data_IF_414165130501
#
_entry.id   IF_414165130501
#
_cell.length_a   1.000
_cell.length_b   1.000
_cell.length_c   1.000
_cell.angle_alpha   90.00
_cell.angle_beta   90.00
_cell.angle_gamma   90.00
#
_symmetry.space_group_name_H-M   'P 1'
#
loop_
_entity.id
_entity.type
_entity.pdbx_description
1 polymer ?
#
# COMPACT_ATOMS: atom_id res chain seq x y z
N UNK A 1 9.80 -5.47 17.73
CA UNK A 1 9.68 -4.70 17.30
C UNK A 1 10.57 -3.95 16.48
N UNK A 2 10.44 -3.83 15.39
CA UNK A 2 11.91 -3.36 13.87
C UNK A 2 11.95 -1.90 14.74
N UNK A 3 13.22 -1.47 15.26
CA UNK A 3 14.05 -0.05 15.44
C UNK A 3 13.52 0.78 13.94
N UNK A 4 12.83 2.00 13.84
CA UNK A 4 13.44 2.77 13.51
C UNK A 4 14.22 3.66 12.97
N UNK A 5 14.79 3.48 11.18
CA UNK A 5 15.99 4.64 11.48
C UNK A 5 16.36 5.94 11.65
N UNK A 6 15.31 6.40 11.43
CA UNK A 6 14.48 7.63 12.37
C UNK A 6 13.51 8.05 12.30
N UNK A 7 12.99 8.87 13.11
CA UNK A 7 11.21 8.82 13.76
C UNK A 7 10.44 10.23 13.48
N UNK A 8 11.70 11.52 12.91
CA UNK A 8 11.49 12.99 12.57
C UNK A 8 10.65 12.87 11.14
N UNK A 9 9.75 12.16 10.62
CA UNK A 9 9.10 12.61 9.37
C UNK A 9 8.47 13.14 9.07
N UNK A 10 8.93 14.39 9.02
CA UNK A 10 7.95 15.47 8.33
C UNK A 10 6.97 15.36 7.02
N UNK A 11 5.78 15.12 7.16
CA UNK A 11 4.47 15.19 6.05
C UNK A 11 4.74 15.80 4.83
N UNK A 12 4.55 16.81 5.43
CA UNK A 12 4.54 18.58 4.54
C UNK A 12 5.92 18.56 3.82
N UNK A 13 7.16 18.17 3.98
CA UNK A 13 8.45 18.46 3.67
C UNK A 13 8.70 18.26 2.03
N UNK A 14 9.45 18.37 1.79
CA UNK A 14 10.11 18.25 0.23
C UNK A 14 10.54 16.83 0.09
N UNK A 15 11.36 16.43 1.31
CA UNK A 15 11.50 15.01 0.91
C UNK A 15 10.67 14.08 1.11
N UNK A 16 9.29 14.01 1.69
CA UNK A 16 8.34 13.43 2.24
C UNK A 16 7.31 13.10 0.51
N UNK A 17 7.04 14.26 0.30
CA UNK A 17 6.42 14.47 -1.33
C UNK A 17 7.32 13.70 -2.44
N UNK A 18 8.87 13.95 -2.42
CA UNK A 18 9.15 13.39 -3.65
C UNK A 18 9.55 11.59 -3.38
N UNK A 19 9.82 10.79 -2.17
CA UNK A 19 9.47 9.76 -1.63
C UNK A 19 7.95 9.20 -1.53
N UNK A 20 6.99 10.29 -1.57
CA UNK A 20 5.13 9.88 -2.27
C UNK A 20 5.08 9.65 -3.58
N UNK A 21 5.64 10.61 -4.67
CA UNK A 21 5.39 10.06 -5.68
C UNK A 21 6.56 9.44 -6.41
N UNK A 22 7.40 8.73 -5.75
CA UNK A 22 8.15 7.20 -6.20
C UNK A 22 7.15 5.78 -5.48
N UNK A 23 6.66 6.22 -4.39
CA UNK A 23 5.66 5.08 -4.17
C UNK A 23 4.66 5.29 -4.83
N UNK A 24 3.95 6.43 -5.30
CA UNK A 24 2.48 5.98 -6.20
C UNK A 24 3.29 5.29 -7.68
N UNK A 25 4.48 5.86 -8.18
CA UNK A 25 4.58 5.28 -9.07
C UNK A 25 5.40 3.43 -8.95
N UNK A 26 5.93 3.26 -7.78
CA UNK A 26 6.28 1.77 -7.24
C UNK A 26 4.17 1.32 -6.95
N UNK A 27 3.25 1.56 -6.73
CA UNK A 27 1.73 1.32 -6.70
C UNK A 27 1.84 0.62 -7.99
N UNK A 28 1.68 2.02 -9.18
CA UNK A 28 1.32 1.52 -10.60
C UNK A 28 2.14 0.41 -11.03
N UNK A 29 3.41 0.00 -11.05
CA UNK A 29 4.44 -1.03 -11.15
C UNK A 29 3.91 -1.93 -10.97
N UNK A 30 3.14 -1.96 -9.21
CA UNK A 30 2.79 -3.01 -8.70
C UNK A 30 1.67 -4.23 -9.78
N UNK A 31 0.63 -3.03 -9.89
CA UNK A 31 -0.32 -3.43 -10.88
C UNK A 31 -0.18 -3.78 -11.97
N UNK A 32 0.34 -2.88 -12.76
CA UNK A 32 0.97 -3.45 -14.34
C UNK A 32 1.88 -5.27 -14.09
N UNK A 33 2.58 -5.52 -13.10
CA UNK A 33 3.38 -6.46 -13.20
C UNK A 33 2.54 -7.95 -13.10
N UNK A 34 1.24 -7.36 -11.84
CA UNK A 34 0.49 -8.51 -11.50
C UNK A 34 -0.93 -8.34 -12.33
N UNK A 35 -1.49 -7.74 -13.10
CA UNK A 35 -2.41 -7.86 -13.71
C UNK A 35 -3.94 -7.40 -12.29
N UNK A 36 -3.23 -6.65 -11.66
CA UNK A 36 -4.41 -6.09 -10.56
C UNK A 36 -4.77 -4.87 -10.55
N UNK A 37 -5.68 -4.67 -9.99
CA UNK A 37 -6.34 -2.97 -9.86
C UNK A 37 -5.98 -2.03 -8.60
N UNK A 38 -5.71 -0.67 -9.18
CA UNK A 38 -5.62 -0.13 -7.38
C UNK A 38 -7.20 -0.01 -7.01
N UNK A 39 -7.15 0.33 -5.91
CA UNK A 39 -8.93 0.48 -5.26
C UNK A 39 -9.01 1.68 -5.92
N UNK A 40 -10.64 1.65 -6.24
CA UNK A 40 -11.32 2.79 -6.65
C UNK A 40 -11.63 3.95 -4.97
N UNK A 41 -11.56 3.36 -4.16
CA UNK A 41 -11.47 4.15 -2.77
C UNK A 41 -10.70 5.12 -2.52
N UNK A 42 -10.68 6.37 -2.96
CA UNK A 42 -8.95 6.89 -2.87
C UNK A 42 -8.98 7.33 -1.80
N UNK A 43 -10.07 7.22 -0.71
CA UNK A 43 -9.19 7.06 0.86
C UNK A 43 -8.53 6.45 1.25
N UNK A 44 -8.86 5.28 1.00
CA UNK A 44 -7.88 4.27 0.93
C UNK A 44 -6.63 4.23 0.62
N UNK A 45 -6.64 4.60 -0.87
CA UNK A 45 -5.43 4.63 -1.83
C UNK A 45 -4.63 5.89 -0.85
N UNK A 46 -4.83 6.62 -1.04
CA UNK A 46 -4.22 7.73 0.10
C UNK A 46 -3.31 7.50 1.25
N UNK A 47 -4.75 6.92 2.40
CA UNK A 47 -4.16 6.58 3.37
C UNK A 47 -3.03 5.30 3.28
N UNK A 48 -2.93 4.28 2.45
CA UNK A 48 -2.05 3.35 2.43
C UNK A 48 -0.35 4.12 1.24
N UNK A 49 -0.99 5.02 0.53
CA UNK A 49 0.40 5.48 -0.17
C UNK A 49 1.42 6.01 1.01
N UNK A 50 0.40 6.83 1.50
CA UNK A 50 1.44 7.89 3.01
C UNK A 50 1.74 6.94 3.77
N UNK A 51 0.73 5.89 4.39
CA UNK A 51 1.46 5.05 5.01
C UNK A 51 2.98 4.43 4.50
N UNK A 52 2.57 3.90 3.31
CA UNK A 52 3.81 2.99 2.80
C UNK A 52 5.48 4.11 2.76
N UNK A 53 4.96 5.37 2.35
CA UNK A 53 5.98 5.70 2.07
C UNK A 53 6.89 6.48 3.49
N UNK A 54 5.85 6.67 4.40
CA UNK A 54 6.61 6.95 6.10
C UNK A 54 7.04 5.83 6.23
N UNK A 55 6.97 4.32 6.32
CA UNK A 55 7.88 3.26 6.54
C UNK A 55 8.71 3.12 5.64
N UNK A 56 8.85 4.07 4.45
CA UNK A 56 10.36 4.04 3.49
C UNK A 56 11.04 4.32 4.01
N UNK A 57 10.47 5.65 4.41
CA UNK A 57 11.80 6.41 5.07
C UNK A 57 11.97 6.14 6.99
N UNK A 58 11.09 6.18 7.39
CA UNK A 58 11.60 5.69 8.56
C UNK A 58 12.69 4.21 8.78
N UNK A 59 11.83 3.28 8.07
CA UNK A 59 12.05 1.90 8.11
C UNK A 59 13.32 1.46 6.64
N UNK A 60 13.74 2.14 5.80
CA UNK A 60 14.33 1.88 4.57
C UNK A 60 13.86 1.16 3.74
N UNK A 61 12.45 0.89 3.66
CA UNK A 61 11.55 -0.41 3.04
C UNK A 61 9.84 -0.05 3.09
N UNK A 62 9.39 -0.42 2.44
CA UNK A 62 7.70 -0.22 2.31
C UNK A 62 6.80 -1.05 3.04
N UNK A 63 7.30 -1.50 4.11
CA UNK A 63 6.73 -2.41 5.20
C UNK A 63 5.27 -1.52 5.26
N UNK A 64 4.10 -2.77 5.02
CA UNK A 64 2.41 -2.84 5.04
C UNK A 64 2.28 -1.64 6.35
N UNK A 65 1.78 -0.66 6.32
CA UNK A 65 1.26 0.50 7.03
C UNK A 65 0.31 -0.47 8.25
N UNK A 66 -1.25 -1.81 7.68
CA UNK A 66 -1.65 -2.19 8.62
C UNK A 66 -0.71 -3.13 9.61
N UNK A 67 0.59 -3.28 9.43
CA UNK A 67 1.31 -4.10 10.26
C UNK A 67 2.26 -3.78 11.00
N UNK A 68 2.86 -4.10 11.81
CA UNK A 68 3.79 -3.59 12.98
C UNK A 68 5.13 -4.01 12.59
N UNK A 69 6.05 -3.69 11.72
CA UNK A 69 7.42 -4.59 11.80
C UNK A 69 7.75 -4.88 13.12
N UNK A 70 8.28 -5.96 12.65
CA UNK A 70 9.12 -7.20 14.09
C UNK A 70 10.67 -6.96 13.56
N UNK A 71 11.04 -7.10 12.45
CA UNK A 71 12.50 -7.00 11.93
C UNK A 71 13.04 -8.73 11.30
N UNK A 72 11.86 -9.56 11.49
CA UNK A 72 12.52 -10.55 10.89
C UNK A 72 11.75 -10.93 9.46
N UNK A 73 11.46 -12.57 8.96
CA UNK A 73 11.62 -12.97 8.01
C UNK A 73 9.68 -12.99 7.05
N UNK A 74 9.11 -12.54 8.41
CA UNK A 74 7.49 -12.76 8.35
C UNK A 74 6.94 -11.28 7.76
N UNK A 75 7.58 -10.25 8.17
CA UNK A 75 7.61 -8.36 7.98
C UNK A 75 7.13 -8.59 6.40
N UNK A 76 6.04 -7.86 6.69
CA UNK A 76 4.93 -8.18 5.42
C UNK A 76 5.83 -6.46 4.55
N UNK A 77 6.65 -6.71 3.82
CA UNK A 77 7.15 -5.70 2.86
C UNK A 77 6.02 -5.78 1.38
N UNK A 78 5.96 -4.30 0.99
CA UNK A 78 4.88 -4.59 0.46
C UNK A 78 5.48 -4.82 -1.52
N UNK A 79 5.03 -5.33 -2.54
CA UNK A 79 3.52 -6.06 -2.28
C UNK A 79 4.57 -7.19 -1.43
N UNK A 80 3.11 -7.46 -0.38
CA UNK A 80 3.47 -8.86 0.54
C UNK A 80 2.93 -10.07 -0.14
N UNK A 81 4.01 -11.16 0.65
CA UNK A 81 3.84 -12.47 0.22
C UNK A 81 2.17 -13.19 0.27
N UNK A 82 1.48 -12.74 1.62
CA UNK A 82 -0.14 -12.84 1.09
C UNK A 82 -0.62 -11.98 0.21
N UNK A 83 -0.73 -11.09 0.29
CA UNK A 83 -1.27 -10.58 -1.39
C UNK A 83 -0.98 -11.06 -2.90
N UNK A 84 -0.07 -11.62 -3.19
CA UNK A 84 0.64 -12.20 -4.21
C UNK A 84 0.22 -13.41 -4.20
N UNK A 85 0.27 -14.45 -3.09
CA UNK A 85 -0.16 -15.94 -2.53
C UNK A 85 -1.59 -16.18 -2.68
N UNK A 86 -2.57 -15.21 -2.07
CA UNK A 86 -3.90 -16.04 -1.75
C UNK A 86 -4.70 -14.57 -1.60
N UNK A 87 -4.68 -13.47 -1.07
CA UNK A 87 -5.40 -12.32 -0.51
C UNK A 87 -5.80 -11.45 -1.83
N UNK A 88 -5.27 -11.23 -2.88
CA UNK A 88 -5.47 -10.20 -4.21
C UNK A 88 -6.33 -11.19 -4.92
N UNK A 89 -5.96 -12.47 -4.94
CA UNK A 89 -6.88 -13.74 -5.86
C UNK A 89 -8.50 -13.44 -5.36
N UNK A 90 -8.41 -13.77 -4.14
CA UNK A 90 -9.53 -13.53 -3.60
C UNK A 90 -10.70 -12.40 -2.99
N UNK A 91 -10.06 -11.23 -3.43
CA UNK A 91 -10.71 -10.07 -3.78
C UNK A 91 -9.35 -8.69 -3.35
N UNK A 92 -9.16 -8.33 -2.76
CA UNK A 92 -8.41 -7.47 -2.10
C UNK A 92 -7.02 -7.76 -1.12
N UNK A 93 -6.07 -7.25 -1.16
CA UNK A 93 -5.04 -7.03 -0.01
C UNK A 93 -5.17 -6.66 1.25
N UNK A 94 -5.02 -7.35 2.24
CA UNK A 94 -5.37 -7.12 3.53
C UNK A 94 -5.69 -5.76 4.02
N UNK A 95 -5.03 -4.58 2.88
CA UNK A 95 -4.65 -3.26 3.61
C UNK A 95 -6.00 -2.32 1.92
N UNK A 96 -6.28 -3.55 1.63
CA UNK A 96 -7.20 -2.89 0.17
C UNK A 96 -6.60 -1.99 -0.72
N UNK A 97 -5.00 -1.75 -0.79
CA UNK A 97 -4.57 -0.90 -1.86
C UNK A 97 -4.62 -1.53 -3.28
N UNK A 98 -4.77 -2.92 -3.01
CA UNK A 98 -4.56 -3.75 -4.40
C UNK A 98 -5.63 -5.00 -4.61
N UNK A 99 -6.34 -5.08 -5.58
CA UNK A 99 -7.52 -5.77 -6.07
C UNK A 99 -7.51 -6.55 -7.00
N UNK A 100 -7.69 -7.80 -7.55
CA UNK A 100 -8.36 -8.15 -8.68
C UNK A 100 -9.29 -7.25 -9.22
N UNK A 101 -9.13 -8.08 -10.78
CA UNK A 101 -10.30 -6.87 -11.44
C UNK A 101 -11.60 -7.26 -11.31
N UNK A 102 -11.75 -7.81 -10.74
CA UNK A 102 -13.83 -8.00 -10.51
C UNK A 102 -14.10 -7.53 -9.09
N UNK A 103 -13.52 -7.88 -8.26
CA UNK A 103 -13.25 -6.97 -7.32
C UNK A 103 -13.66 -5.90 -7.03
N UNK A 104 -12.28 -4.95 -7.92
CA UNK A 104 -12.21 -3.46 -8.39
C UNK A 104 -13.60 -2.74 -8.68
N UNK A 105 -14.01 -3.70 -9.92
CA UNK A 105 -15.59 -3.32 -10.70
C UNK A 105 -17.06 -2.97 -9.56
N UNK A 106 -16.89 -4.26 -8.60
CA UNK A 106 -17.79 -4.37 -7.43
C UNK A 106 -17.96 -3.22 -6.68
N UNK A 107 -16.59 -2.89 -6.26
CA UNK A 107 -16.72 -1.90 -5.47
C UNK A 107 -16.51 -0.59 -5.94
N UNK A 108 -16.39 0.02 -6.94
CA UNK A 108 -16.58 1.10 -8.19
C UNK A 108 -18.23 1.01 -7.99
N UNK A 109 -19.10 -0.02 -8.40
CA UNK A 109 -20.40 0.67 -8.19
C UNK A 109 -21.06 0.84 -6.85
N UNK A 110 -20.41 0.08 -5.87
CA UNK A 110 -21.14 0.64 -4.67
C UNK A 110 -20.59 2.13 -4.05
N UNK A 111 -19.44 2.35 -4.94
CA UNK A 111 -19.18 3.54 -4.36
C UNK A 111 -19.83 4.93 -4.98
N UNK A 112 -20.28 4.95 -6.28
CA UNK A 112 -21.17 4.85 -7.36
C UNK A 112 -22.71 5.21 -6.80
N UNK A 113 -23.24 4.23 -6.00
CA UNK A 113 -24.46 4.06 -5.33
C UNK A 113 -24.58 4.63 -3.84
N UNK A 114 -23.49 5.01 -3.31
CA UNK A 114 -23.45 5.69 -1.66
C UNK A 114 -22.90 7.20 -2.35
N UNK A 115 -23.04 7.79 -2.77
CA UNK A 115 -22.54 8.88 -3.18
C UNK A 115 -23.78 10.57 -3.65
#
# INVERSE_FOLDING_TARGET
MLQPKRTDVDMNSEEFKKEEEKTKKFVEKVVKQFGWCITPNKEVYDAIVMGLTRNKLMFGKRYCPCFIPMGDKEDRICPCKPAIGHEVNEGCCHCGIFCNPEKCEEMKKELNENS
#
